data_IF_963594482131
#
_entry.id   IF_963594482131
#
_cell.length_a   1.000
_cell.length_b   1.000
_cell.length_c   1.000
_cell.angle_alpha   90.00
_cell.angle_beta   90.00
_cell.angle_gamma   90.00
#
_symmetry.space_group_name_H-M   'P 1'
#
loop_
_entity.id
_entity.type
_entity.pdbx_description
1 polymer ?
#
# COMPACT_ATOMS: atom_id res chain seq x y z
N UNK A 1 15.74 -5.37 -2.56
CA UNK A 1 15.48 -3.84 -1.37
C UNK A 1 14.86 -2.52 -2.24
N UNK A 2 15.80 -1.83 -3.35
CA UNK A 2 15.31 -0.40 -3.77
C UNK A 2 13.98 -0.68 -5.02
N UNK A 3 14.06 -2.00 -5.35
CA UNK A 3 12.76 -1.74 -6.12
C UNK A 3 11.25 -1.73 -5.41
N UNK A 4 11.37 -2.46 -4.37
CA UNK A 4 10.44 -2.50 -3.26
C UNK A 4 10.03 -0.77 -2.74
N UNK A 5 11.02 -0.41 -2.24
CA UNK A 5 11.32 0.79 -1.96
C UNK A 5 10.46 1.80 -2.69
N UNK A 6 11.48 2.07 -4.14
CA UNK A 6 10.98 2.92 -5.28
C UNK A 6 9.27 2.50 -5.50
N UNK A 7 8.78 1.45 -5.91
CA UNK A 7 7.38 1.65 -6.56
C UNK A 7 6.81 1.22 -4.87
N UNK A 8 6.88 0.84 -3.98
CA UNK A 8 6.16 1.26 -2.25
C UNK A 8 6.24 3.13 -2.40
N UNK A 9 7.00 4.24 -2.60
CA UNK A 9 6.49 4.99 -2.47
C UNK A 9 6.04 5.85 -3.93
N UNK A 10 6.25 5.21 -5.03
CA UNK A 10 5.36 5.59 -6.53
C UNK A 10 4.04 5.36 -5.85
N UNK A 11 3.60 3.81 -5.42
CA UNK A 11 2.49 3.64 -5.01
C UNK A 11 1.81 4.00 -4.24
N UNK A 12 2.66 3.99 -3.18
CA UNK A 12 2.02 5.43 -1.75
C UNK A 12 1.77 6.32 -2.11
N UNK A 13 2.44 7.24 -2.79
CA UNK A 13 2.10 8.87 -3.75
C UNK A 13 0.46 8.77 -4.25
N UNK A 14 0.43 8.09 -5.21
CA UNK A 14 -1.24 7.56 -5.87
C UNK A 14 -2.30 7.19 -4.74
N UNK A 15 -1.44 6.49 -4.27
CA UNK A 15 -2.89 6.17 -3.15
C UNK A 15 -2.92 7.20 -1.65
N UNK A 16 -1.99 7.96 -1.23
CA UNK A 16 -1.91 8.84 -1.04
C UNK A 16 -2.91 10.21 -1.20
N UNK A 17 -2.86 10.50 -2.60
CA UNK A 17 -3.42 11.04 -3.65
C UNK A 17 -5.02 11.28 -3.16
N UNK A 18 -5.30 9.78 -3.36
CA UNK A 18 -6.34 9.64 -3.04
C UNK A 18 -7.32 9.95 -1.62
N UNK A 19 -6.38 9.22 -0.49
CA UNK A 19 -6.61 9.12 0.40
C UNK A 19 -6.98 11.13 0.80
N UNK A 20 -5.58 11.89 0.21
CA UNK A 20 -6.14 13.34 0.48
C UNK A 20 -7.45 13.44 -0.05
N UNK A 21 -7.48 13.04 -1.01
CA UNK A 21 -9.28 13.24 -2.11
C UNK A 21 -10.71 12.90 -0.67
N UNK A 22 -10.28 11.76 -0.15
CA UNK A 22 -10.88 11.14 0.57
C UNK A 22 -11.13 11.80 2.20
N UNK A 23 -10.09 12.68 1.97
CA UNK A 23 -10.02 13.00 3.94
C UNK A 23 -9.65 12.55 4.82
N UNK A 24 -8.97 10.98 4.65
CA UNK A 24 -9.10 10.05 5.22
C UNK A 24 -7.08 10.22 6.32
N UNK A 25 -6.63 11.18 5.69
CA UNK A 25 -5.01 11.28 5.99
C UNK A 25 -4.95 11.65 7.55
N UNK A 26 -5.90 12.35 7.62
CA UNK A 26 -5.71 12.27 9.19
C UNK A 26 -6.31 10.74 10.47
N UNK A 27 -7.02 10.59 9.78
CA UNK A 27 -7.10 8.83 10.34
C UNK A 27 -5.88 7.91 10.54
N UNK A 28 -4.83 8.23 9.59
CA UNK A 28 -3.53 7.55 9.71
C UNK A 28 -2.33 8.27 10.51
N UNK A 29 -2.86 9.28 10.46
CA UNK A 29 -2.34 10.51 11.35
C UNK A 29 -2.38 9.92 12.82
N UNK A 30 -3.45 9.99 12.94
CA UNK A 30 -4.12 9.27 14.78
C UNK A 30 -3.12 8.17 15.09
N UNK A 31 -2.60 7.44 14.35
CA UNK A 31 -1.80 5.95 14.83
C UNK A 31 -0.41 6.55 15.36
N UNK A 32 0.04 7.69 15.49
CA UNK A 32 1.12 8.65 15.45
C UNK A 32 0.28 9.44 16.49
N UNK A 33 -0.97 9.94 16.72
CA UNK A 33 -1.35 10.70 17.66
C UNK A 33 -1.19 12.07 17.30
N UNK A 34 -1.20 11.98 16.12
CA UNK A 34 -1.50 13.52 15.00
C UNK A 34 -2.50 13.54 14.37
N UNK A 35 -3.32 14.74 14.28
CA UNK A 35 -4.33 14.98 13.36
C UNK A 35 -3.99 15.78 11.80
N UNK A 36 -2.52 15.90 11.59
CA UNK A 36 -2.02 16.60 10.65
C UNK A 36 -2.36 15.93 9.21
N UNK A 37 -2.80 16.10 8.32
CA UNK A 37 -2.88 15.45 7.22
C UNK A 37 -1.86 14.84 6.39
N UNK A 38 -0.36 16.20 6.49
CA UNK A 38 0.80 15.91 5.90
C UNK A 38 1.60 14.91 7.43
N UNK A 39 1.75 14.53 8.49
CA UNK A 39 1.84 13.47 9.06
C UNK A 39 1.43 11.77 8.67
N UNK A 40 -0.21 12.12 8.77
CA UNK A 40 -0.70 11.32 8.19
C UNK A 40 -0.31 10.59 6.58
N UNK A 41 0.07 11.68 5.91
CA UNK A 41 0.45 11.58 4.42
C UNK A 41 2.06 10.85 4.47
N UNK A 42 3.30 11.64 5.46
CA UNK A 42 4.41 11.40 5.95
C UNK A 42 4.34 9.25 6.38
N UNK A 43 3.35 9.14 7.47
CA UNK A 43 3.47 7.71 7.77
C UNK A 43 2.66 6.69 6.99
N UNK A 44 2.03 6.84 5.96
CA UNK A 44 1.28 6.43 4.82
C UNK A 44 2.44 6.07 3.59
N UNK A 45 3.80 7.05 3.59
CA UNK A 45 4.64 6.75 2.90
C UNK A 45 5.80 5.79 3.33
N UNK A 46 5.78 5.83 4.70
CA UNK A 46 6.38 5.00 5.70
C UNK A 46 6.14 3.87 5.51
N UNK A 47 4.85 3.61 5.63
CA UNK A 47 4.08 1.93 5.65
C UNK A 47 4.13 1.08 4.56
N UNK A 48 3.83 2.37 3.15
CA UNK A 48 4.04 1.79 1.74
C UNK A 48 5.47 1.73 1.47
N UNK A 49 6.50 1.92 1.88
CA UNK A 49 7.70 1.42 1.76
C UNK A 49 7.96 0.16 2.33
N UNK A 50 7.58 -0.32 3.64
CA UNK A 50 7.65 -1.21 3.89
C UNK A 50 7.05 -2.42 3.44
N UNK A 51 5.43 -1.97 3.30
CA UNK A 51 5.03 -2.87 2.45
C UNK A 51 5.53 -3.52 1.11
N UNK A 52 5.92 -2.28 0.08
CA UNK A 52 6.66 -2.62 -0.99
C UNK A 52 7.95 -3.05 -0.70
N UNK A 53 9.16 -3.28 0.35
CA UNK A 53 9.91 -3.80 0.49
C UNK A 53 9.48 -5.18 0.49
N UNK A 54 8.23 -5.68 1.39
CA UNK A 54 7.91 -6.90 1.92
C UNK A 54 7.81 -7.91 0.32
N UNK A 55 6.97 -7.21 -0.70
CA UNK A 55 6.72 -7.49 -1.97
C UNK A 55 7.69 -8.51 -2.26
N UNK A 56 8.79 -7.19 -3.07
CA UNK A 56 10.12 -7.36 -3.34
C UNK A 56 10.93 -8.29 -2.67
N UNK A 57 10.94 -8.70 -1.74
CA UNK A 57 11.72 -9.97 -0.89
C UNK A 57 11.61 -10.73 -1.14
N UNK A 58 9.97 -11.05 -0.81
CA UNK A 58 9.19 -12.49 -1.12
C UNK A 58 9.42 -13.16 -2.79
N UNK A 59 8.61 -11.89 -3.37
CA UNK A 59 8.63 -12.55 -4.86
C UNK A 59 9.70 -12.10 -5.56
N UNK A 60 10.70 -11.19 -5.36
CA UNK A 60 11.24 -10.59 -6.50
C UNK A 60 12.09 -11.50 -7.42
N UNK A 61 12.77 -12.50 -6.68
CA UNK A 61 12.99 -13.44 -7.61
C UNK A 61 12.23 -14.44 -8.36
N UNK A 62 10.90 -14.54 -8.43
CA UNK A 62 10.33 -16.04 -8.32
C UNK A 62 8.98 -15.20 -9.27
N UNK A 63 8.18 -14.39 -8.67
CA UNK A 63 7.00 -14.06 -9.40
C UNK A 63 6.78 -12.67 -10.28
N UNK A 64 8.05 -12.06 -9.62
CA UNK A 64 7.82 -10.51 -10.65
C UNK A 64 8.66 -11.12 -11.91
N UNK A 65 8.49 -11.93 -12.83
CA UNK A 65 9.24 -11.79 -13.90
C UNK A 65 8.96 -10.97 -15.31
N UNK A 66 7.77 -10.39 -15.02
CA UNK A 66 7.20 -9.73 -16.36
C UNK A 66 6.31 -8.82 -15.85
N UNK A 67 5.71 -7.71 -16.93
CA UNK A 67 4.68 -6.66 -15.97
C UNK A 67 3.70 -7.11 -15.64
N UNK A 68 2.52 -7.94 -16.78
CA UNK A 68 1.65 -9.06 -16.44
C UNK A 68 1.48 -9.55 -15.25
N UNK A 69 2.32 -10.42 -14.59
CA UNK A 69 2.40 -11.28 -13.51
C UNK A 69 2.82 -10.33 -12.61
N UNK A 70 3.76 -9.32 -12.68
CA UNK A 70 3.91 -8.65 -11.75
C UNK A 70 3.00 -7.74 -11.07
N UNK A 71 1.90 -7.27 -12.01
CA UNK A 71 0.76 -6.54 -11.92
C UNK A 71 -0.23 -7.00 -10.88
N UNK A 72 -0.55 -8.56 -11.67
CA UNK A 72 -1.14 -9.87 -10.88
C UNK A 72 -1.18 -9.97 -9.74
N UNK A 73 0.44 -9.80 -8.90
CA UNK A 73 1.08 -10.52 -7.95
C UNK A 73 0.96 -9.11 -6.93
N UNK A 74 1.03 -8.03 -7.75
CA UNK A 74 0.40 -6.50 -7.07
C UNK A 74 -0.83 -6.72 -6.53
N UNK A 75 -1.85 -6.24 -7.43
CA UNK A 75 -2.90 -6.60 -7.11
C UNK A 75 -3.24 -7.51 -5.86
N UNK A 76 -3.10 -8.59 -6.36
CA UNK A 76 -3.40 -9.87 -4.98
C UNK A 76 -2.88 -8.77 -3.69
N UNK A 77 -1.81 -9.02 -3.98
CA UNK A 77 -0.42 -8.03 -2.81
C UNK A 77 -1.73 -6.88 -1.67
N UNK A 78 -1.87 -6.21 -2.96
CA UNK A 78 -2.89 -5.38 -2.42
C UNK A 78 -4.02 -5.65 -1.77
N UNK A 79 -4.60 -6.17 -2.10
CA UNK A 79 -5.46 -6.71 -1.65
C UNK A 79 -5.82 -7.60 -0.23
N UNK A 80 -4.54 -8.06 -0.48
CA UNK A 80 -3.86 -8.90 0.98
C UNK A 80 -3.78 -7.56 1.88
N UNK A 81 -3.19 -6.53 2.01
CA UNK A 81 -2.54 -5.46 2.79
C UNK A 81 -4.10 -4.38 2.84
N UNK A 82 -5.06 -4.70 1.85
CA UNK A 82 -6.57 -4.00 2.58
C UNK A 82 -7.12 -5.15 3.58
N UNK A 83 -7.23 -6.49 3.59
CA UNK A 83 -7.87 -6.86 4.59
C UNK A 83 -6.85 -6.84 5.67
N UNK A 84 -5.55 -6.76 5.41
CA UNK A 84 -4.74 -6.72 7.06
C UNK A 84 -4.67 -4.77 7.51
N UNK A 85 -4.83 -4.17 6.64
CA UNK A 85 -4.43 -2.76 7.03
C UNK A 85 -5.61 -2.22 7.79
N UNK A 86 -6.54 -1.87 6.87
CA UNK A 86 -7.71 -0.98 7.21
C UNK A 86 -9.03 -1.72 8.15
N UNK A 87 -8.52 -3.18 7.46
CA UNK A 87 -9.83 -4.18 8.57
C UNK A 87 -9.65 -5.21 9.36
N UNK A 88 -8.13 -4.82 9.62
CA UNK A 88 -7.74 -5.45 11.11
C UNK A 88 -6.62 -4.96 11.59
N UNK A 89 -5.54 -4.58 11.24
CA UNK A 89 -4.70 -3.80 11.76
C UNK A 89 -5.26 -2.39 12.63
N UNK A 90 -5.44 -1.62 11.53
CA UNK A 90 -6.01 -0.17 12.47
C UNK A 90 -7.29 -0.26 12.87
N UNK A 91 -8.20 -0.78 12.71
CA UNK A 91 -9.42 -1.38 13.88
C UNK A 91 -8.87 -1.39 15.14
N UNK A 92 -8.13 -2.70 15.02
CA UNK A 92 -7.45 -3.55 16.79
C UNK A 92 -6.52 -1.99 17.21
N UNK A 93 -5.88 -1.42 16.65
CA UNK A 93 -5.22 -0.27 17.37
C UNK A 93 -5.67 1.14 17.55
N UNK A 94 -6.76 0.86 16.88
CA UNK A 94 -8.34 1.93 17.62
C UNK A 94 -9.02 1.53 18.33
N UNK A 95 -9.51 0.25 18.75
CA UNK A 95 -10.56 0.07 19.72
C UNK A 95 -11.54 -0.47 18.78
N UNK A 96 -11.70 0.03 17.31
CA UNK A 96 -12.69 -0.04 16.27
C UNK A 96 -13.20 -1.20 16.33
N UNK A 97 -14.32 -1.51 15.71
CA UNK A 97 -15.20 -2.79 14.84
C UNK A 97 -14.13 -3.68 14.39
N UNK A 98 -13.61 -4.88 14.27
CA UNK A 98 -12.95 -5.73 13.41
C UNK A 98 -13.49 -5.57 11.75
N UNK A 99 -12.99 -6.04 10.87
CA UNK A 99 -14.09 -6.63 9.48
C UNK A 99 -15.34 -5.60 9.29
N UNK A 100 -15.30 -4.57 9.56
CA UNK A 100 -16.33 -3.56 9.03
C UNK A 100 -16.16 -3.25 7.62
N UNK A 101 -17.21 -3.56 6.47
CA UNK A 101 -16.85 -3.29 5.33
C UNK A 101 -18.10 -2.12 5.15
N UNK A 102 -17.68 -1.18 5.16
CA UNK A 102 -18.21 0.37 5.06
C UNK A 102 -18.28 1.00 3.00
N UNK A 103 -18.38 1.82 2.88
CA UNK A 103 -18.59 2.31 1.98
C UNK A 103 -16.49 3.31 1.71
N UNK A 104 -16.05 3.57 2.76
CA UNK A 104 -15.03 3.88 3.25
C UNK A 104 -13.83 3.02 2.89
N UNK A 105 -14.34 1.72 3.48
CA UNK A 105 -13.24 0.38 3.05
C UNK A 105 -13.39 -0.05 2.09
N UNK A 106 -14.40 -0.12 1.00
CA UNK A 106 -14.76 -0.32 -0.07
C UNK A 106 -13.64 0.72 -1.10
N UNK A 107 -13.67 1.89 -0.96
CA UNK A 107 -12.74 2.83 -1.29
C UNK A 107 -11.27 2.50 -1.06
N UNK A 108 -11.08 2.05 -0.13
CA UNK A 108 -9.59 1.98 0.23
C UNK A 108 -9.25 0.38 -0.09
N UNK A 109 -9.92 -0.51 -0.75
CA UNK A 109 -9.40 -1.30 -1.41
C UNK A 109 -9.35 -1.19 -2.57
N UNK A 110 -10.03 0.19 -3.73
CA UNK A 110 -9.48 0.28 -5.29
C UNK A 110 -7.85 1.45 -4.61
N UNK A 111 -7.79 1.85 -3.72
CA UNK A 111 -6.48 2.99 -3.33
C UNK A 111 -5.45 1.59 -3.01
N UNK A 112 -5.71 0.46 -2.06
CA UNK A 112 -4.96 -0.83 -1.79
C UNK A 112 -4.90 -1.79 -3.57
N UNK A 113 -5.65 -1.76 -4.45
CA UNK A 113 -5.32 -2.54 -6.06
C UNK A 113 -4.48 -1.32 -6.53
N UNK A 114 -4.94 0.10 -6.58
CA UNK A 114 -4.11 0.50 -7.55
C UNK A 114 -2.34 0.53 -6.81
N UNK A 115 -2.41 0.94 -5.66
CA UNK A 115 -1.13 1.37 -4.98
C UNK A 115 0.03 -0.45 -5.52
N UNK A 116 -0.90 -1.86 -5.36
CA UNK A 116 -0.46 -2.87 -5.61
C UNK A 116 -0.18 -3.31 -6.78
N UNK A 117 -0.62 -2.54 -7.87
CA UNK A 117 -0.37 -2.38 -9.35
C UNK A 117 0.45 -1.98 -9.38
N UNK A 118 0.77 -0.55 -9.39
CA UNK A 118 1.75 0.12 -9.61
C UNK A 118 3.00 -0.21 -8.87
N UNK A 119 3.20 -0.83 -7.33
CA UNK A 119 4.29 -1.38 -7.11
C UNK A 119 4.65 -2.69 -7.31
N UNK A 120 3.53 -3.48 -8.07
CA UNK A 120 4.25 -4.50 -8.99
C UNK A 120 4.91 -3.93 -10.40
N UNK A 121 4.41 -3.39 -11.11
CA UNK A 121 4.97 -2.85 -12.26
C UNK A 121 6.13 -2.38 -12.33
N UNK A 122 6.43 -1.33 -11.02
CA UNK A 122 7.58 -0.37 -10.73
C UNK A 122 8.46 -1.23 -10.19
N UNK A 123 8.24 -2.39 -9.88
CA UNK A 123 9.40 -3.28 -9.23
C UNK A 123 9.69 -4.28 -10.40
N UNK A 124 8.83 -4.48 -10.87
CA UNK A 124 9.32 -5.57 -12.34
C UNK A 124 10.33 -4.69 -13.40
N UNK A 125 9.80 -3.13 -12.79
CA UNK A 125 10.34 -2.23 -13.94
C UNK A 125 12.45 -1.91 -13.56
N UNK A 126 12.61 -1.88 -12.47
CA UNK A 126 13.71 -2.21 -11.76
C UNK A 126 14.64 -3.05 -11.53
N UNK A 127 13.84 -4.61 -11.39
CA UNK A 127 14.19 -5.74 -11.31
C UNK A 127 14.98 -6.29 -13.10
N UNK A 128 14.22 -5.97 -13.93
CA UNK A 128 14.66 -6.21 -14.83
C UNK A 128 15.60 -5.72 -15.61
N UNK A 129 16.38 -4.64 -14.94
CA UNK A 129 17.52 -3.73 -15.72
C UNK A 129 18.87 -4.35 -14.51
N UNK A 130 18.54 -5.24 -13.79
CA UNK A 130 19.48 -5.64 -13.08
C UNK A 130 20.23 -7.20 -13.46
N UNK A 131 19.30 -7.54 -14.41
CA UNK A 131 19.52 -9.03 -14.90
C UNK A 131 20.25 -8.32 -16.50
#
# INVERSE_FOLDING_TARGET
MAAGAIGGIAGGIVFGMLMATMGTLPVIASMVGSTSAVVGFGVHIMISILIGLGLTVLFGNSLLTGYGRGALVGLGYGAIWWVLGPLLMMPLLMGMPLFNVDTIALMSLMGHLIYGAILGLVAVRILAHRA
#
